data_IF_043519612714
#
_entry.id   IF_043519612714
#
_cell.length_a   1.000
_cell.length_b   1.000
_cell.length_c   1.000
_cell.angle_alpha   90.00
_cell.angle_beta   90.00
_cell.angle_gamma   90.00
#
_symmetry.space_group_name_H-M   'P 1'
#
loop_
_entity.id
_entity.type
_entity.pdbx_description
1 polymer ?
#
# COMPACT_ATOMS: atom_id res chain seq x y z
N UNK A 1 29.83 -14.69 31.88
CA UNK A 1 28.64 -15.50 30.71
C UNK A 1 27.77 -13.56 30.89
N UNK A 2 27.97 -12.98 29.41
CA UNK A 2 27.72 -12.44 29.43
C UNK A 2 26.21 -12.03 28.85
N UNK A 3 25.04 -11.86 29.06
CA UNK A 3 23.83 -12.25 28.03
C UNK A 3 22.96 -10.28 28.14
N UNK A 4 24.14 -9.76 27.65
CA UNK A 4 23.66 -8.26 27.40
C UNK A 4 23.55 -8.21 25.88
N UNK A 5 24.11 -9.38 25.07
CA UNK A 5 23.75 -8.75 23.47
C UNK A 5 21.76 -9.48 22.92
N UNK A 6 20.90 -8.83 23.60
CA UNK A 6 19.86 -8.87 22.89
C UNK A 6 18.66 -7.76 23.35
N UNK A 7 19.42 -6.68 22.86
CA UNK A 7 18.51 -5.49 22.80
C UNK A 7 19.01 -4.44 22.13
N UNK A 8 19.73 -4.65 20.67
CA UNK A 8 19.83 -3.77 19.52
C UNK A 8 19.63 -4.27 18.17
N UNK A 9 18.27 -4.32 18.01
CA UNK A 9 17.67 -4.22 16.97
C UNK A 9 16.78 -3.01 16.44
N UNK A 10 16.71 -1.94 17.10
CA UNK A 10 16.16 -0.44 16.39
C UNK A 10 16.83 0.33 15.61
N UNK A 11 16.23 0.71 14.84
CA UNK A 11 16.08 1.65 13.37
C UNK A 11 16.67 1.41 11.83
N UNK A 12 16.94 0.16 11.57
CA UNK A 12 17.08 -0.52 10.26
C UNK A 12 15.75 -1.17 9.95
N UNK A 13 14.84 -0.91 8.68
CA UNK A 13 13.67 -1.63 8.45
C UNK A 13 14.32 -2.80 7.96
N UNK A 14 14.04 -3.77 8.51
CA UNK A 14 14.32 -5.35 8.31
C UNK A 14 13.91 -5.44 6.83
N UNK A 15 14.72 -5.87 5.68
CA UNK A 15 14.41 -6.13 4.15
C UNK A 15 13.03 -7.05 4.43
N UNK A 16 12.61 -7.77 5.28
CA UNK A 16 11.80 -8.77 5.17
C UNK A 16 10.26 -8.39 5.28
N UNK A 17 10.50 -7.12 5.90
CA UNK A 17 8.93 -6.13 6.50
C UNK A 17 9.21 -5.39 5.47
N UNK A 18 10.18 -4.51 4.64
CA UNK A 18 9.74 -4.03 3.34
C UNK A 18 9.50 -4.97 2.40
N UNK A 19 9.56 -6.48 2.19
CA UNK A 19 9.01 -7.10 0.99
C UNK A 19 7.91 -7.39 1.38
N UNK A 20 7.15 -7.54 2.72
CA UNK A 20 5.91 -8.05 3.30
C UNK A 20 4.83 -6.69 2.79
N UNK A 21 5.61 -5.62 2.81
CA UNK A 21 4.96 -4.08 2.78
C UNK A 21 4.73 -4.37 1.35
N UNK A 22 5.35 -4.29 0.58
CA UNK A 22 5.71 -4.28 -1.16
C UNK A 22 4.58 -5.20 -1.48
N UNK A 23 4.67 -6.70 -0.93
CA UNK A 23 3.52 -8.03 -1.14
C UNK A 23 2.31 -6.97 -1.02
N UNK A 24 1.88 -6.89 0.47
CA UNK A 24 0.65 -6.55 0.30
C UNK A 24 -0.33 -5.18 -0.40
N UNK A 25 0.83 -4.19 -0.42
CA UNK A 25 0.72 -2.85 -1.27
C UNK A 25 0.31 -3.35 -2.71
N UNK A 26 1.00 -4.06 -3.53
CA UNK A 26 0.95 -4.86 -4.69
C UNK A 26 -0.67 -5.56 -4.47
N UNK A 27 -0.74 -6.38 -3.61
CA UNK A 27 -2.41 -7.46 -3.32
C UNK A 27 -3.74 -6.22 -3.29
N UNK A 28 -3.07 -5.10 -2.31
CA UNK A 28 -3.88 -4.02 -2.36
C UNK A 28 -4.20 -3.57 -3.75
N UNK A 29 -3.74 -2.83 -4.89
CA UNK A 29 -3.61 -2.42 -6.30
C UNK A 29 -4.39 -3.52 -7.09
N UNK A 30 -3.98 -4.59 -7.06
CA UNK A 30 -4.94 -5.88 -7.46
C UNK A 30 -6.36 -6.22 -7.36
N UNK A 31 -6.76 -6.09 -6.22
CA UNK A 31 -7.99 -5.89 -5.32
C UNK A 31 -8.89 -4.44 -5.51
N UNK A 32 -8.37 -3.67 -5.87
CA UNK A 32 -8.78 -2.19 -6.14
C UNK A 32 -9.07 -2.46 -7.77
N UNK A 33 -7.97 -2.75 -8.63
CA UNK A 33 -8.24 -2.93 -10.17
C UNK A 33 -9.24 -3.70 -9.81
N UNK A 34 -9.39 -4.85 -9.67
CA UNK A 34 -10.81 -5.83 -9.81
C UNK A 34 -11.62 -5.09 -9.57
N UNK A 35 -11.87 -4.37 -8.37
CA UNK A 35 -13.63 -3.62 -7.95
C UNK A 35 -13.62 -2.92 -9.16
N UNK A 36 -12.41 -1.51 -9.54
CA UNK A 36 -12.68 -1.13 -10.73
C UNK A 36 -13.14 -1.80 -11.91
N UNK A 37 -12.53 -2.85 -12.50
CA UNK A 37 -13.16 -3.04 -13.80
C UNK A 37 -14.35 -3.89 -13.92
N UNK A 38 -15.13 -4.33 -12.54
CA UNK A 38 -16.52 -5.27 -12.65
C UNK A 38 -17.21 -3.93 -13.11
N UNK A 39 -17.58 -2.98 -13.27
CA UNK A 39 -18.32 -2.45 -13.99
C UNK A 39 -18.17 -2.51 -15.75
N UNK A 40 -16.97 -2.59 -15.56
CA UNK A 40 -16.46 -2.76 -17.30
C UNK A 40 -16.21 -4.05 -17.65
N UNK A 41 -16.81 -5.33 -16.64
CA UNK A 41 -16.95 -6.59 -17.51
C UNK A 41 -18.06 -6.69 -17.90
N UNK A 42 -18.00 -7.84 -18.53
CA UNK A 42 -18.83 -8.43 -18.97
C UNK A 42 -20.40 -8.37 -18.56
N UNK A 43 -21.69 -7.48 -18.49
CA UNK A 43 -22.34 -8.59 -18.59
C UNK A 43 -22.74 -9.33 -18.34
N UNK A 44 -22.49 -10.68 -17.51
CA UNK A 44 -23.15 -12.07 -17.69
C UNK A 44 -24.39 -11.24 -17.77
N UNK A 45 -25.14 -11.99 -18.97
CA UNK A 45 -26.49 -11.72 -19.62
C UNK A 45 -27.38 -12.63 -18.56
N UNK A 46 -28.05 -12.43 -17.35
CA UNK A 46 -28.79 -13.15 -17.22
C UNK A 46 -29.52 -13.96 -18.22
N UNK A 47 -29.31 -15.09 -18.39
CA UNK A 47 -30.12 -16.39 -19.21
C UNK A 47 -31.62 -16.29 -19.62
N UNK A 48 -31.66 -14.73 -19.94
CA UNK A 48 -33.21 -14.21 -20.41
C UNK A 48 -33.73 -13.23 -20.34
N UNK A 49 -33.92 -12.35 -21.31
CA UNK A 49 -34.57 -11.10 -21.17
C UNK A 49 -34.04 -10.04 -21.57
N UNK A 50 -34.25 -10.03 -22.97
CA UNK A 50 -34.86 -8.66 -23.94
C UNK A 50 -33.46 -7.72 -24.48
N UNK A 51 -32.91 -7.70 -25.31
CA UNK A 51 -32.42 -6.62 -26.28
C UNK A 51 -32.97 -5.46 -25.99
N UNK A 52 -31.82 -5.00 -25.76
CA UNK A 52 -31.74 -3.32 -26.07
C UNK A 52 -29.92 -3.23 -26.38
N UNK A 53 -29.34 -3.63 -27.22
CA UNK A 53 -28.74 -3.00 -27.96
C UNK A 53 -27.65 -2.06 -28.17
N UNK A 54 -27.52 -1.23 -27.14
CA UNK A 54 -26.98 -0.14 -27.56
C UNK A 54 -25.46 0.01 -27.91
N UNK A 55 -25.56 -0.08 -29.06
CA UNK A 55 -24.04 -0.17 -29.72
C UNK A 55 -22.94 0.69 -29.57
N UNK A 56 -23.40 2.27 -28.56
CA UNK A 56 -22.64 2.78 -28.52
C UNK A 56 -22.10 2.34 -27.21
N UNK A 57 -22.68 1.66 -26.04
CA UNK A 57 -21.99 1.72 -24.93
C UNK A 57 -20.84 0.86 -24.91
N UNK A 58 -20.76 -0.78 -25.70
CA UNK A 58 -20.21 -1.49 -26.17
C UNK A 58 -18.87 -0.62 -27.04
N UNK A 59 -19.05 0.07 -27.45
CA UNK A 59 -17.81 0.43 -28.24
C UNK A 59 -17.03 1.43 -27.38
N UNK A 60 -17.57 2.15 -26.41
CA UNK A 60 -16.80 3.00 -25.53
C UNK A 60 -16.66 2.12 -24.50
N UNK A 61 -17.22 0.65 -23.89
CA UNK A 61 -16.46 -0.04 -23.00
C UNK A 61 -15.20 -0.64 -23.19
N UNK A 62 -15.36 -1.49 -24.91
CA UNK A 62 -14.14 -1.70 -25.41
C UNK A 62 -12.82 -0.90 -25.83
N UNK A 63 -12.94 0.41 -26.00
CA UNK A 63 -12.07 1.63 -25.37
C UNK A 63 -11.25 1.89 -24.33
N UNK A 64 -12.42 2.14 -23.32
CA UNK A 64 -12.11 1.78 -21.86
C UNK A 64 -11.17 0.54 -21.64
N UNK A 65 -11.73 -0.45 -22.02
CA UNK A 65 -10.82 -1.67 -21.56
C UNK A 65 -9.58 -1.43 -21.85
N UNK A 66 -9.46 -1.03 -23.21
CA UNK A 66 -8.18 -1.42 -23.74
C UNK A 66 -7.13 0.01 -23.03
N UNK A 67 -7.74 0.72 -23.05
CA UNK A 67 -6.95 1.99 -22.23
C UNK A 67 -6.50 1.90 -21.16
N UNK A 68 -6.83 1.12 -20.08
CA UNK A 68 -6.75 0.86 -18.91
C UNK A 68 -5.81 -0.56 -18.51
N UNK A 69 -5.97 -1.38 -19.74
CA UNK A 69 -5.36 -2.43 -19.94
C UNK A 69 -3.61 -1.93 -20.57
N UNK A 70 -4.04 -1.11 -21.36
CA UNK A 70 -2.50 -0.13 -21.72
C UNK A 70 -1.88 0.92 -20.77
N UNK A 71 -2.29 1.10 -20.12
CA UNK A 71 -2.17 1.96 -19.27
C UNK A 71 -1.53 0.49 -18.07
N UNK A 72 -2.28 -0.19 -17.17
CA UNK A 72 -1.60 -0.94 -16.79
C UNK A 72 0.04 -1.95 -17.16
N UNK A 73 -0.13 -2.12 -18.26
CA UNK A 73 0.89 -2.88 -19.13
C UNK A 73 2.33 -1.92 -19.31
N UNK A 74 1.93 -0.63 -19.39
CA UNK A 74 3.08 0.09 -19.85
C UNK A 74 3.37 0.79 -18.25
N UNK A 75 2.66 1.03 -17.52
CA UNK A 75 3.01 1.44 -15.90
C UNK A 75 3.86 0.12 -15.07
N UNK A 76 3.02 -0.90 -15.31
CA UNK A 76 3.15 -2.09 -14.44
C UNK A 76 2.25 -1.75 -12.99
N UNK A 77 1.06 -1.20 -13.40
CA UNK A 77 0.05 -0.72 -12.23
C UNK A 77 -0.41 0.68 -12.03
N UNK A 78 -1.09 1.03 -11.15
CA UNK A 78 -1.48 2.01 -11.36
C UNK A 78 -0.33 2.93 -10.41
N UNK A 79 0.47 2.47 -9.79
CA UNK A 79 1.40 2.73 -8.76
C UNK A 79 1.07 3.33 -7.57
N UNK A 80 -0.14 2.63 -7.45
CA UNK A 80 -1.12 3.23 -6.04
C UNK A 80 -0.44 2.30 -4.66
N UNK A 81 0.29 1.04 -4.84
CA UNK A 81 1.19 0.72 -4.48
C UNK A 81 2.73 1.07 -3.92
N UNK A 82 3.18 1.87 -5.08
CA UNK A 82 4.48 2.51 -4.48
C UNK A 82 3.96 3.68 -3.50
N UNK A 83 2.70 4.63 -3.76
CA UNK A 83 2.05 5.54 -3.00
C UNK A 83 1.92 5.25 -1.55
N UNK A 84 1.16 3.86 -1.44
CA UNK A 84 1.44 3.44 0.13
C UNK A 84 2.33 3.01 0.86
N UNK A 85 3.40 2.34 0.18
CA UNK A 85 4.95 2.21 0.56
C UNK A 85 5.54 3.43 1.23
N UNK A 86 5.25 4.51 0.22
CA UNK A 86 6.13 6.14 0.87
C UNK A 86 5.17 6.57 1.65
N UNK A 87 4.05 6.47 2.26
CA UNK A 87 3.45 6.85 3.07
C UNK A 87 3.24 6.28 4.69
N UNK A 88 3.19 4.39 4.17
CA UNK A 88 3.73 3.70 5.28
C UNK A 88 4.92 3.96 5.90
N UNK A 89 6.03 4.34 5.24
CA UNK A 89 7.28 4.08 5.60
C UNK A 89 7.57 5.81 5.96
N UNK A 90 6.89 6.30 5.40
CA UNK A 90 7.06 8.19 5.76
C UNK A 90 6.32 8.28 7.58
N UNK A 91 5.67 7.51 7.77
CA UNK A 91 4.52 7.52 9.35
C UNK A 91 5.39 7.32 10.00
N UNK A 92 5.98 5.70 9.75
CA UNK A 92 6.90 5.11 10.82
C UNK A 92 7.89 6.05 11.12
N UNK A 93 8.86 6.48 10.30
CA UNK A 93 9.93 7.40 10.24
C UNK A 93 9.64 8.77 11.11
N UNK A 94 8.45 9.07 11.24
CA UNK A 94 8.24 10.54 11.74
C UNK A 94 7.56 10.06 13.71
N UNK A 95 7.48 8.82 13.57
CA UNK A 95 6.47 7.82 14.85
C UNK A 95 7.91 7.41 16.29
N UNK A 96 8.92 7.17 14.79
CA UNK A 96 10.04 6.73 15.93
C UNK A 96 10.90 7.69 16.10
N UNK A 97 10.69 8.94 15.58
CA UNK A 97 11.45 10.41 15.94
C UNK A 97 10.77 11.01 17.25
N UNK A 98 9.70 10.28 17.44
CA UNK A 98 8.68 11.16 19.13
C UNK A 98 9.37 10.34 20.29
N UNK A 99 9.57 9.42 20.31
CA UNK A 99 9.83 8.41 21.18
C UNK A 99 10.91 8.89 22.31
N UNK A 100 12.20 9.65 21.69
CA UNK A 100 13.47 10.37 22.26
C UNK A 100 13.56 11.40 23.02
N UNK A 101 12.76 12.25 22.68
CA UNK A 101 12.11 13.41 23.78
C UNK A 101 11.45 13.78 24.93
N UNK A 102 11.33 12.63 25.43
CA UNK A 102 10.60 12.98 26.83
C UNK A 102 11.48 12.00 28.23
N UNK A 103 12.66 11.83 28.49
CA UNK A 103 13.43 10.91 29.25
C UNK A 103 14.47 11.44 29.78
N UNK A 104 14.78 12.84 29.91
CA UNK A 104 16.14 13.36 30.57
C UNK A 104 15.42 14.87 31.45
N UNK A 105 14.88 15.08 32.34
CA UNK A 105 15.37 15.35 33.61
C UNK A 105 15.24 15.16 35.12
N UNK A 106 16.12 14.17 34.91
CA UNK A 106 16.45 13.95 36.68
C UNK A 106 18.08 14.16 37.19
N UNK A 107 18.16 15.12 36.90
CA UNK A 107 19.10 15.77 37.37
C UNK A 107 19.27 16.03 39.27
N UNK A 108 19.80 15.34 39.68
CA UNK A 108 19.91 15.31 41.67
C UNK A 108 21.37 15.87 41.22
N UNK A 109 21.91 16.57 41.94
CA UNK A 109 23.04 16.87 41.77
C UNK A 109 23.32 16.45 43.40
N UNK A 110 24.75 15.72 43.90
CA UNK A 110 24.79 15.39 45.37
C UNK A 110 24.62 16.33 46.08
N UNK A 111 24.21 15.72 47.48
CA UNK A 111 24.88 16.50 48.85
C UNK A 111 26.51 16.32 48.89
N UNK A 112 26.32 17.75 49.82
CA UNK A 112 28.27 17.77 50.56
C UNK A 112 27.79 18.56 51.55
N UNK A 113 27.94 17.95 52.69
CA UNK A 113 28.15 18.25 54.02
C UNK A 113 27.81 19.29 54.75
#
# INVERSE_FOLDING_TARGET
MNISEVTTRSSEQDPRTRAKLADAAQQFEGMMLQEMLKPLGPKEDSWGGEESSDSGSDTIRSFGIEAVATAISKSGGLGIARQVIQQVTAEHEKTGSRSTESGDTSHVPAQID
#
